data_IF_461563335204
#
_entry.id   IF_461563335204
#
_cell.length_a   1.000
_cell.length_b   1.000
_cell.length_c   1.000
_cell.angle_alpha   90.00
_cell.angle_beta   90.00
_cell.angle_gamma   90.00
#
_symmetry.space_group_name_H-M   'P 1'
#
loop_
_entity.id
_entity.type
_entity.pdbx_description
1 polymer ?
#
# COMPACT_ATOMS: atom_id res chain seq x y z
N UNK A 1 18.50 -12.44 28.14
CA UNK A 1 18.88 -13.23 26.93
C UNK A 1 20.30 -13.21 26.74
N UNK A 2 21.25 -14.28 27.13
CA UNK A 2 22.48 -14.46 27.09
C UNK A 2 22.94 -14.44 25.63
N UNK A 3 24.41 -14.24 25.64
CA UNK A 3 25.09 -14.83 24.18
C UNK A 3 24.92 -16.56 24.13
N UNK A 4 24.63 -16.93 22.92
CA UNK A 4 24.35 -18.17 22.71
C UNK A 4 25.56 -18.54 21.87
N UNK A 5 26.10 -19.61 21.71
CA UNK A 5 27.34 -20.07 20.08
C UNK A 5 27.17 -19.87 19.20
N UNK A 6 26.24 -19.37 18.90
CA UNK A 6 26.33 -18.74 17.55
C UNK A 6 25.39 -17.73 17.30
N UNK A 7 25.51 -16.90 17.93
CA UNK A 7 25.12 -15.53 18.10
C UNK A 7 23.88 -15.20 18.80
N UNK A 8 22.91 -14.36 19.32
CA UNK A 8 21.73 -13.84 19.99
C UNK A 8 20.99 -13.57 18.57
N UNK A 9 19.74 -14.04 19.42
CA UNK A 9 18.81 -13.58 18.53
C UNK A 9 18.11 -11.93 19.08
N UNK A 10 17.83 -11.50 18.59
CA UNK A 10 17.17 -9.91 18.73
C UNK A 10 16.02 -10.12 20.24
N UNK A 11 15.82 -9.59 21.04
CA UNK A 11 15.59 -9.44 22.16
C UNK A 11 13.82 -9.48 22.06
N UNK A 12 13.64 -9.17 20.52
CA UNK A 12 11.99 -9.30 20.20
C UNK A 12 12.44 -9.71 18.53
N UNK A 13 11.23 -10.26 17.83
CA UNK A 13 10.67 -10.58 16.60
C UNK A 13 9.45 -10.01 16.60
N UNK A 14 8.64 -10.83 16.03
CA UNK A 14 7.03 -10.54 15.88
C UNK A 14 6.68 -11.82 16.13
N UNK A 15 7.12 -12.59 17.10
CA UNK A 15 6.31 -13.90 17.39
C UNK A 15 5.02 -13.67 18.30
N UNK A 16 4.16 -14.54 17.31
CA UNK A 16 2.85 -14.58 17.78
C UNK A 16 2.12 -13.37 17.44
N UNK A 17 2.67 -12.08 16.84
CA UNK A 17 2.41 -10.80 16.65
C UNK A 17 2.04 -9.84 18.36
N UNK A 18 2.92 -10.52 19.48
CA UNK A 18 2.48 -9.60 20.79
C UNK A 18 2.17 -8.36 20.59
N UNK A 19 3.66 -7.95 19.73
CA UNK A 19 3.58 -6.20 19.72
C UNK A 19 2.17 -5.54 19.24
N UNK A 20 1.72 -6.58 18.26
CA UNK A 20 0.35 -5.49 17.56
C UNK A 20 -1.21 -5.92 19.04
N UNK A 21 -1.04 -6.77 19.55
CA UNK A 21 -2.17 -7.15 20.39
C UNK A 21 -1.59 -6.01 22.01
N UNK A 22 -0.62 -5.91 21.84
CA UNK A 22 -0.13 -5.76 23.56
C UNK A 22 -0.48 -3.75 23.58
N UNK A 23 -0.37 -3.31 24.71
CA UNK A 23 -0.84 -1.77 25.18
C UNK A 23 1.00 -1.20 24.76
N UNK A 24 0.69 -0.06 24.22
CA UNK A 24 1.54 1.23 24.03
C UNK A 24 2.44 1.20 24.99
N UNK A 25 3.76 0.87 24.68
CA UNK A 25 4.97 1.01 25.50
C UNK A 25 4.73 3.31 26.02
N UNK A 26 4.54 3.04 27.51
CA UNK A 26 5.06 4.63 27.93
C UNK A 26 5.16 5.28 27.42
N UNK A 27 7.04 4.95 27.22
CA UNK A 27 7.83 5.92 26.36
C UNK A 27 7.34 6.24 25.04
N UNK A 28 6.43 5.57 23.85
CA UNK A 28 5.88 5.60 23.19
C UNK A 28 4.28 6.66 23.30
N UNK A 29 3.93 6.22 24.30
CA UNK A 29 2.45 7.09 24.56
C UNK A 29 3.55 8.65 24.83
N UNK A 30 4.41 8.78 25.60
CA UNK A 30 4.52 10.33 25.90
C UNK A 30 5.53 10.85 24.47
N UNK A 31 5.72 10.24 23.71
CA UNK A 31 6.20 10.47 22.02
C UNK A 31 5.11 10.65 21.32
N UNK A 32 4.05 9.70 21.67
CA UNK A 32 2.64 10.07 20.55
C UNK A 32 1.86 11.30 20.97
N UNK A 33 2.02 11.22 22.45
CA UNK A 33 1.43 12.45 22.84
C UNK A 33 1.99 13.98 22.66
N UNK A 34 3.20 13.98 22.45
CA UNK A 34 3.77 15.35 22.28
C UNK A 34 3.88 15.70 20.50
N UNK A 35 4.09 14.40 19.95
CA UNK A 35 3.64 14.33 18.50
C UNK A 35 2.46 14.93 18.25
N UNK A 36 1.12 14.54 18.50
CA UNK A 36 -0.11 15.01 18.43
C UNK A 36 -0.52 16.59 18.36
N UNK A 37 0.11 17.02 20.19
CA UNK A 37 0.36 18.28 19.91
C UNK A 37 0.79 19.17 19.68
N UNK A 38 1.95 18.58 18.94
CA UNK A 38 2.70 19.46 17.97
C UNK A 38 2.05 19.65 16.43
N UNK A 39 1.79 18.60 15.94
CA UNK A 39 0.93 18.33 14.85
C UNK A 39 -0.63 19.16 14.45
N UNK A 40 -0.98 19.04 16.12
CA UNK A 40 -2.35 19.88 16.00
C UNK A 40 -2.06 21.41 15.94
N UNK A 41 -1.23 21.66 16.69
CA UNK A 41 -0.53 23.71 16.45
C UNK A 41 -0.26 23.68 15.28
N UNK A 42 -0.18 22.70 14.12
CA UNK A 42 0.37 22.96 12.48
C UNK A 42 -1.21 22.31 11.76
N UNK A 43 -2.05 22.18 12.65
CA UNK A 43 -3.45 22.15 11.90
C UNK A 43 -3.61 20.65 11.71
N UNK A 44 -2.71 19.52 11.66
CA UNK A 44 -2.83 18.43 11.25
C UNK A 44 -3.61 17.77 12.29
N UNK A 45 -4.74 16.84 11.90
CA UNK A 45 -5.70 16.74 12.86
C UNK A 45 -5.43 15.04 13.12
N UNK A 46 -4.04 14.71 13.49
CA UNK A 46 -3.85 13.32 13.84
C UNK A 46 -4.76 12.80 15.13
N UNK A 47 -5.03 11.50 14.91
CA UNK A 47 -6.22 10.71 15.75
C UNK A 47 -6.06 9.55 16.19
N UNK A 48 -5.08 8.54 15.13
CA UNK A 48 -5.59 7.14 15.69
C UNK A 48 -3.61 6.82 16.12
N UNK A 49 -3.39 5.94 17.06
CA UNK A 49 -2.53 5.62 17.44
C UNK A 49 -2.63 3.82 18.24
N UNK A 50 -1.21 2.98 17.44
CA UNK A 50 -1.39 1.99 18.25
C UNK A 50 -0.15 1.23 17.36
N UNK A 51 0.27 -0.18 18.07
CA UNK A 51 1.36 -1.09 17.85
C UNK A 51 1.18 -1.34 16.25
N UNK A 52 2.20 -1.97 15.32
CA UNK A 52 2.04 -2.58 14.61
C UNK A 52 3.04 -3.81 14.82
N UNK A 53 2.66 -5.05 13.68
CA UNK A 53 3.45 -6.07 14.28
C UNK A 53 5.07 -5.75 14.11
N UNK A 54 5.84 -5.83 13.69
CA UNK A 54 7.29 -5.40 13.95
C UNK A 54 7.53 -5.04 15.15
N UNK A 55 8.97 -5.49 15.30
CA UNK A 55 9.13 -4.51 16.63
C UNK A 55 9.55 -3.21 16.75
N UNK A 56 9.50 -2.51 17.59
CA UNK A 56 9.06 -1.03 17.56
C UNK A 56 8.68 -0.68 16.32
N UNK A 57 7.34 -0.93 16.11
CA UNK A 57 6.04 -0.35 14.79
C UNK A 57 5.39 0.15 15.45
N UNK A 58 4.87 1.40 15.05
CA UNK A 58 3.99 2.54 15.62
C UNK A 58 3.42 2.55 14.51
N UNK A 59 2.04 3.12 14.53
CA UNK A 59 1.45 3.72 13.52
C UNK A 59 0.61 5.07 13.90
N UNK A 60 0.06 6.17 13.27
CA UNK A 60 -0.25 6.88 13.48
C UNK A 60 -1.34 7.43 12.55
N UNK A 61 -2.72 7.45 12.52
CA UNK A 61 -2.78 7.85 10.84
C UNK A 61 -4.12 9.53 11.08
N UNK A 62 -4.02 10.67 10.57
CA UNK A 62 -4.71 11.48 10.53
C UNK A 62 -6.52 11.62 9.75
N UNK A 63 -6.83 12.99 10.50
CA UNK A 63 -8.47 12.33 9.73
C UNK A 63 -8.14 13.07 8.56
N UNK A 64 -9.08 12.19 7.15
CA UNK A 64 -8.82 12.54 5.65
C UNK A 64 -9.26 13.90 5.46
N UNK A 65 -8.81 14.78 4.61
CA UNK A 65 -8.26 16.13 3.59
C UNK A 65 -8.74 16.19 2.63
N UNK A 66 -9.10 17.27 1.96
CA UNK A 66 -8.83 17.19 0.09
C UNK A 66 -7.44 16.77 -0.15
N UNK A 67 -7.04 16.09 -0.88
CA UNK A 67 -6.18 15.85 -1.87
C UNK A 67 -4.61 16.10 -1.57
N UNK A 68 -5.01 17.67 -1.86
CA UNK A 68 -3.93 18.52 -1.98
C UNK A 68 -2.93 18.58 -0.72
N UNK A 69 -4.39 19.16 0.36
CA UNK A 69 -4.18 19.19 1.89
C UNK A 69 -3.40 17.97 2.46
N UNK A 70 -3.74 16.83 2.00
CA UNK A 70 -3.38 15.54 2.97
C UNK A 70 -2.01 15.77 2.57
N UNK A 71 -1.54 15.63 0.96
CA UNK A 71 -0.38 15.67 0.72
C UNK A 71 0.26 16.10 1.67
N UNK A 72 0.14 17.63 1.81
CA UNK A 72 1.52 19.03 2.35
C UNK A 72 1.16 18.43 3.97
N UNK A 73 0.40 17.69 4.52
CA UNK A 73 -0.07 17.57 5.74
C UNK A 73 1.17 16.34 6.51
N UNK A 74 0.77 15.01 5.25
CA UNK A 74 1.54 14.03 5.23
C UNK A 74 3.21 14.34 5.37
N UNK A 75 3.79 15.08 4.15
CA UNK A 75 5.26 15.73 4.31
C UNK A 75 5.20 16.24 5.60
N UNK A 76 4.80 17.36 6.18
CA UNK A 76 4.76 18.08 7.59
C UNK A 76 4.95 16.54 8.11
N UNK A 77 3.96 15.89 8.67
CA UNK A 77 3.73 14.59 9.57
C UNK A 77 5.26 14.30 9.75
N UNK A 78 5.40 13.74 8.24
CA UNK A 78 7.20 12.94 8.40
C UNK A 78 8.09 13.98 9.09
N UNK A 79 8.28 14.80 8.98
CA UNK A 79 8.95 15.78 9.14
C UNK A 79 9.13 15.81 10.94
N UNK A 80 7.77 15.75 11.07
CA UNK A 80 7.89 16.00 12.48
C UNK A 80 8.05 14.94 13.55
N UNK A 81 7.41 13.92 12.96
CA UNK A 81 7.37 12.39 13.65
C UNK A 81 9.27 12.73 14.00
N UNK A 82 9.98 13.23 12.83
CA UNK A 82 11.57 12.73 13.07
C UNK A 82 12.33 13.71 14.19
N UNK A 83 11.41 15.27 14.19
CA UNK A 83 12.04 16.00 15.23
C UNK A 83 11.73 15.57 16.57
N UNK A 84 10.43 15.43 16.79
CA UNK A 84 9.59 14.71 17.82
C UNK A 84 10.68 13.54 18.63
N UNK A 85 10.84 12.39 17.70
CA UNK A 85 11.79 11.62 18.27
C UNK A 85 12.56 11.99 19.07
N UNK A 86 13.70 12.58 18.37
CA UNK A 86 14.94 13.09 19.02
C UNK A 86 14.95 13.94 20.10
N UNK A 87 13.73 14.59 20.44
CA UNK A 87 13.33 15.11 21.79
C UNK A 87 13.00 13.98 22.78
N UNK A 88 12.55 12.88 22.09
CA UNK A 88 12.23 11.72 23.49
C UNK A 88 13.31 11.29 23.66
N UNK A 89 14.86 11.28 22.62
CA UNK A 89 15.84 10.20 22.54
C UNK A 89 15.53 8.49 21.45
N UNK A 90 14.56 9.11 20.84
CA UNK A 90 14.23 7.36 19.99
C UNK A 90 14.61 8.46 18.43
N UNK A 91 14.43 7.59 17.25
CA UNK A 91 14.84 7.69 15.80
C UNK A 91 13.86 7.08 15.37
N UNK A 92 13.31 8.49 14.72
CA UNK A 92 12.38 7.90 13.94
C UNK A 92 12.92 6.96 11.93
N UNK A 93 12.45 6.08 12.23
CA UNK A 93 12.74 5.37 10.74
C UNK A 93 11.43 5.30 10.24
N UNK A 94 11.77 6.20 8.79
CA UNK A 94 10.60 5.55 7.68
C UNK A 94 11.01 5.12 6.85
N UNK A 95 11.30 4.10 6.81
CA UNK A 95 11.99 2.83 6.12
C UNK A 95 10.89 1.87 5.69
N UNK A 96 11.19 1.46 4.68
CA UNK A 96 9.67 0.55 4.46
C UNK A 96 10.16 -1.27 4.82
N UNK A 97 11.58 -1.33 5.22
CA UNK A 97 11.83 -2.42 5.71
C UNK A 97 13.69 -2.62 5.73
N UNK A 98 13.25 -2.63 7.24
CA UNK A 98 14.39 -2.21 8.53
C UNK A 98 15.11 -3.73 8.53
N UNK A 99 13.86 -4.86 8.59
CA UNK A 99 14.43 -6.22 8.90
C UNK A 99 14.12 -6.48 7.59
N UNK A 100 14.91 -8.03 7.31
CA UNK A 100 14.61 -9.10 6.40
C UNK A 100 13.56 -10.21 7.31
N UNK A 101 12.86 -10.52 6.52
CA UNK A 101 11.80 -11.60 7.10
C UNK A 101 10.81 -10.95 8.41
N UNK A 102 10.79 -9.72 8.89
CA UNK A 102 9.64 -9.46 9.49
C UNK A 102 8.84 -8.43 8.54
N UNK A 103 7.84 -7.68 9.31
CA UNK A 103 6.61 -6.82 8.59
C UNK A 103 8.06 -5.51 8.60
N UNK A 104 7.28 -4.89 7.23
CA UNK A 104 8.00 -3.39 6.52
C UNK A 104 6.96 -2.37 7.42
N UNK A 105 7.76 -1.32 7.15
CA UNK A 105 6.45 -0.11 6.95
C UNK A 105 5.95 0.41 5.49
N UNK A 106 4.82 0.64 5.53
CA UNK A 106 3.95 1.67 4.38
C UNK A 106 2.95 2.45 4.85
N UNK A 107 2.13 3.09 4.12
CA UNK A 107 1.10 4.37 4.48
C UNK A 107 0.24 3.17 3.29
N UNK A 108 -0.88 3.09 4.25
CA UNK A 108 -2.42 3.38 3.34
C UNK A 108 -3.37 4.19 2.94
N UNK A 109 -2.52 4.70 1.68
CA UNK A 109 -3.41 5.71 0.91
C UNK A 109 -5.08 5.15 0.56
N UNK A 110 -5.78 5.80 1.44
CA UNK A 110 -7.32 5.89 1.52
C UNK A 110 -7.42 6.98 0.07
N UNK A 111 -8.41 6.52 -1.10
CA UNK A 111 -8.78 7.50 -1.66
C UNK A 111 -10.12 7.40 -2.07
N UNK A 112 -10.55 8.46 -2.45
CA UNK A 112 -12.19 8.59 -2.98
C UNK A 112 -12.26 9.86 -3.51
N UNK A 113 -13.88 10.24 -4.24
CA UNK A 113 -14.38 10.90 -4.66
C UNK A 113 -15.49 11.52 -3.94
N UNK A 114 -15.37 13.12 -4.00
CA UNK A 114 -16.92 13.25 -3.39
C UNK A 114 -16.96 14.71 -4.30
N UNK A 115 -18.67 15.17 -4.77
CA UNK A 115 -18.84 16.68 -4.91
C UNK A 115 -18.31 17.77 -4.43
N UNK A 116 -18.37 19.08 -4.65
CA UNK A 116 -18.41 20.39 -3.87
C UNK A 116 -19.16 20.17 -3.21
N UNK A 117 -20.09 19.45 -2.74
CA UNK A 117 -21.12 19.60 -1.37
C UNK A 117 -21.08 17.88 -0.34
N UNK A 118 -19.82 17.75 -0.92
CA UNK A 118 -19.44 16.84 0.30
C UNK A 118 -19.87 15.36 0.07
N UNK A 119 -20.66 14.69 -1.20
CA UNK A 119 -21.61 14.04 -1.46
C UNK A 119 -20.77 12.62 -2.30
N UNK A 120 -20.28 11.49 -1.42
CA UNK A 120 -19.09 10.80 -1.69
C UNK A 120 -19.73 10.07 -3.10
N UNK A 121 -18.89 10.37 -4.01
CA UNK A 121 -19.47 9.31 -5.29
C UNK A 121 -19.52 7.84 -5.53
N UNK A 122 -18.58 7.36 -4.27
CA UNK A 122 -18.19 5.93 -3.88
C UNK A 122 -19.11 5.42 -2.79
N UNK A 123 -20.40 6.25 -2.55
CA UNK A 123 -21.05 5.15 -1.85
C UNK A 123 -21.76 4.51 -2.14
N UNK A 124 -22.19 3.30 -2.17
CA UNK A 124 -22.33 2.09 -2.56
C UNK A 124 -24.12 2.05 -1.94
N UNK A 125 -24.59 3.10 -0.76
CA UNK A 125 -25.54 2.76 -0.17
C UNK A 125 -25.94 1.70 -0.10
N UNK A 126 -27.26 0.84 -0.10
CA UNK A 126 -27.88 -0.19 0.75
C UNK A 126 -28.12 -1.20 -0.66
N UNK A 127 -28.29 -0.79 -1.59
CA UNK A 127 -28.53 -1.15 -2.84
C UNK A 127 -27.69 -0.69 -4.14
N UNK A 128 -26.41 -1.53 -3.84
CA UNK A 128 -25.50 -0.80 -4.43
C UNK A 128 -25.31 -1.60 -6.39
N UNK A 129 -26.23 -2.51 -6.41
CA UNK A 129 -27.04 -2.92 -7.78
C UNK A 129 -27.94 -2.21 -8.71
N UNK A 130 -28.50 -1.44 -7.87
CA UNK A 130 -29.51 -0.25 -8.44
C UNK A 130 -28.79 1.18 -8.38
N UNK A 131 -27.76 1.47 -7.76
CA UNK A 131 -27.05 2.75 -7.92
C UNK A 131 -25.63 2.46 -9.12
N UNK A 132 -26.66 3.38 -9.86
CA UNK A 132 -26.17 3.58 -11.36
C UNK A 132 -24.52 4.74 -11.18
N UNK A 133 -24.97 5.82 -10.60
CA UNK A 133 -24.05 6.83 -10.31
C UNK A 133 -22.49 6.29 -9.12
N UNK A 134 -23.38 5.22 -8.32
CA UNK A 134 -21.31 4.45 -7.65
C UNK A 134 -20.83 4.05 -8.81
N UNK A 135 -22.05 2.73 -9.51
CA UNK A 135 -21.46 1.87 -10.16
C UNK A 135 -20.67 2.44 -12.03
N UNK A 136 -20.93 3.63 -12.26
CA UNK A 136 -19.97 4.39 -13.07
C UNK A 136 -19.41 4.70 -12.22
N UNK A 137 -18.84 5.45 -11.78
CA UNK A 137 -17.71 5.71 -10.81
C UNK A 137 -16.75 4.74 -10.55
N UNK A 138 -17.30 3.60 -10.10
CA UNK A 138 -16.59 2.10 -9.67
C UNK A 138 -16.12 1.60 -11.44
N UNK A 139 -17.00 1.58 -11.87
CA UNK A 139 -16.59 0.92 -13.46
C UNK A 139 -15.04 2.01 -14.10
N UNK A 140 -15.25 3.34 -13.75
CA UNK A 140 -14.26 4.10 -14.36
C UNK A 140 -13.36 3.89 -13.60
N UNK A 141 -12.93 3.65 -12.38
CA UNK A 141 -12.14 3.46 -11.37
C UNK A 141 -11.42 1.80 -12.45
N UNK A 142 -12.08 1.56 -12.51
CA UNK A 142 -11.88 -0.74 -12.64
C UNK A 142 -10.94 -0.23 -13.66
N UNK A 143 -11.48 0.53 -15.27
CA UNK A 143 -10.76 1.01 -16.23
C UNK A 143 -9.36 1.72 -16.33
N UNK A 144 -9.29 2.91 -15.26
CA UNK A 144 -8.51 3.42 -15.09
C UNK A 144 -6.80 2.85 -14.75
N UNK A 145 -7.40 1.95 -13.30
CA UNK A 145 -5.99 1.01 -12.98
C UNK A 145 -6.12 -0.14 -13.45
N UNK A 146 -6.79 -0.56 -14.61
CA UNK A 146 -6.57 -1.92 -15.54
C UNK A 146 -5.72 -1.40 -16.90
N UNK A 147 -5.97 -0.17 -16.94
CA UNK A 147 -5.05 0.28 -18.26
C UNK A 147 -3.81 1.05 -17.92
N UNK A 148 -3.36 1.38 -16.60
CA UNK A 148 -2.37 1.87 -15.48
C UNK A 148 -1.58 1.70 -14.92
N UNK A 149 -1.84 0.03 -14.88
CA UNK A 149 -0.99 -0.57 -13.59
C UNK A 149 0.54 -0.35 -13.77
N UNK A 150 0.69 0.30 -14.58
CA UNK A 150 2.51 0.38 -14.57
C UNK A 150 2.83 1.78 -14.32
N UNK A 151 1.20 2.82 -14.23
CA UNK A 151 2.11 4.03 -13.39
C UNK A 151 1.27 4.32 -12.23
N UNK A 152 0.67 3.35 -11.62
CA UNK A 152 0.43 2.68 -10.61
C UNK A 152 1.70 2.27 -9.64
N UNK A 153 2.16 1.50 -10.34
CA UNK A 153 3.23 0.69 -9.73
C UNK A 153 4.30 1.62 -9.99
N UNK A 154 4.78 2.54 -10.75
CA UNK A 154 5.98 3.34 -10.85
C UNK A 154 5.53 4.72 -9.82
N UNK A 155 4.62 4.97 -9.50
CA UNK A 155 4.27 5.84 -8.54
C UNK A 155 4.70 5.48 -6.79
N UNK A 156 4.84 3.98 -6.51
CA UNK A 156 5.41 3.88 -5.30
C UNK A 156 6.64 3.02 -5.65
N UNK A 157 7.38 3.24 -6.99
CA UNK A 157 8.58 2.77 -6.82
C UNK A 157 9.72 3.72 -6.43
N UNK A 158 10.69 2.16 -5.69
CA UNK A 158 12.00 2.95 -4.66
C UNK A 158 12.89 1.32 -4.44
N UNK A 159 13.63 2.22 -4.50
CA UNK A 159 14.58 0.81 -3.63
C UNK A 159 14.54 -0.03 -2.42
N UNK A 160 13.39 0.88 -1.20
CA UNK A 160 12.99 0.55 -0.15
C UNK A 160 12.15 -0.52 -0.13
N UNK A 161 10.88 0.35 -1.20
CA UNK A 161 9.88 -0.28 -1.79
C UNK A 161 9.91 -1.47 -2.11
N UNK A 162 11.01 -2.09 -3.25
CA UNK A 162 11.12 -3.10 -4.02
C UNK A 162 11.20 -4.40 -2.91
N UNK A 163 12.02 -3.87 -1.66
CA UNK A 163 12.44 -4.99 -0.36
C UNK A 163 11.18 -5.28 0.18
N UNK A 164 9.84 -4.48 0.25
CA UNK A 164 8.80 -4.50 1.11
C UNK A 164 7.74 -5.20 0.67
N UNK A 165 7.43 -4.90 -0.70
CA UNK A 165 6.50 -5.53 -1.47
C UNK A 165 6.55 -7.23 -1.52
N UNK A 166 5.35 -7.45 -1.58
CA UNK A 166 4.71 -9.31 -1.48
C UNK A 166 5.09 -9.94 -0.96
N UNK A 167 5.41 -9.59 0.41
CA UNK A 167 4.67 -10.36 1.95
C UNK A 167 4.86 -9.47 3.28
N UNK A 168 4.31 -9.56 4.15
CA UNK A 168 4.00 -9.43 5.65
C UNK A 168 3.65 -7.98 4.92
N UNK A 169 2.46 -8.09 5.00
CA UNK A 169 1.30 -6.98 5.23
C UNK A 169 1.44 -6.16 3.94
N UNK A 170 2.19 -6.37 3.01
CA UNK A 170 2.51 -5.73 1.81
C UNK A 170 2.16 -6.39 0.10
N UNK A 171 1.10 -5.54 -0.38
CA UNK A 171 0.93 -5.95 -1.37
C UNK A 171 1.93 -6.80 -2.50
N UNK A 172 1.87 -7.83 -3.32
CA UNK A 172 2.83 -7.72 -4.45
C UNK A 172 2.72 -6.95 -5.23
N UNK A 173 3.75 -6.76 -6.23
CA UNK A 173 3.99 -6.02 -7.61
C UNK A 173 3.26 -6.22 -8.55
N UNK A 174 2.19 -6.50 -8.30
CA UNK A 174 0.94 -6.90 -9.44
C UNK A 174 -0.06 -5.86 -8.79
N UNK A 175 -0.76 -5.06 -10.18
CA UNK A 175 -1.26 -4.40 -9.51
C UNK A 175 -2.63 -5.02 -10.28
N UNK A 176 -4.02 -5.22 -8.75
CA UNK A 176 -5.31 -5.89 -8.80
C UNK A 176 -6.07 -5.22 -8.07
N UNK A 177 -7.60 -5.40 -8.43
CA UNK A 177 -8.42 -4.36 -7.63
C UNK A 177 -9.35 -6.05 -6.60
N UNK A 178 -9.36 -5.18 -5.64
CA UNK A 178 -9.99 -6.25 -4.40
C UNK A 178 -11.45 -5.20 -4.02
N UNK A 179 -13.14 -5.90 -4.44
CA UNK A 179 -14.04 -5.30 -4.27
C UNK A 179 -14.85 -5.74 -2.96
N UNK A 180 -14.19 -7.15 -2.58
CA UNK A 180 -15.12 -7.37 -0.86
C UNK A 180 -16.22 -8.90 -1.97
N UNK A 181 -16.95 -9.69 -1.37
CA UNK A 181 -17.97 -10.70 -2.24
C UNK A 181 -19.17 -10.24 -2.59
N UNK A 182 -19.81 -9.07 -2.12
CA UNK A 182 -20.72 -8.70 -2.50
C UNK A 182 -20.87 -7.49 -3.67
N UNK A 183 -19.88 -6.67 -3.53
CA UNK A 183 -19.18 -5.88 -5.16
C UNK A 183 -18.87 -6.86 -6.21
N UNK A 184 -18.29 -7.64 -6.09
CA UNK A 184 -17.89 -9.08 -6.54
C UNK A 184 -18.83 -9.43 -7.63
N UNK A 185 -19.90 -9.98 -6.79
CA UNK A 185 -21.12 -10.73 -7.37
C UNK A 185 -22.01 -9.97 -8.05
N UNK A 186 -22.21 -9.14 -7.59
CA UNK A 186 -22.95 -7.71 -8.34
C UNK A 186 -22.50 -7.45 -9.84
N UNK A 187 -20.83 -6.60 -9.86
CA UNK A 187 -20.68 -7.02 -11.33
C UNK A 187 -19.89 -7.83 -11.76
N UNK A 188 -19.96 -9.05 -10.93
CA UNK A 188 -19.99 -10.45 -12.04
C UNK A 188 -21.46 -10.78 -12.89
N UNK A 189 -22.00 -9.95 -11.51
CA UNK A 189 -23.44 -10.60 -12.32
C UNK A 189 -23.75 -9.41 -13.73
N UNK A 190 -23.39 -8.18 -13.46
CA UNK A 190 -23.35 -7.10 -14.67
C UNK A 190 -22.75 -7.61 -15.85
N UNK A 191 -21.17 -8.13 -16.01
CA UNK A 191 -20.96 -9.13 -16.38
C UNK A 191 -21.20 -10.08 -17.59
N UNK A 192 -21.92 -10.49 -16.91
CA UNK A 192 -22.96 -11.71 -17.07
C UNK A 192 -24.11 -11.32 -18.17
N UNK A 193 -24.39 -10.08 -17.69
CA UNK A 193 -26.18 -9.94 -18.59
C UNK A 193 -26.78 -10.43 -17.52
N UNK A 194 -27.06 -10.92 -16.30
CA UNK A 194 -27.91 -11.79 -15.60
C UNK A 194 -28.47 -10.66 -14.86
N UNK A 195 -29.49 -10.83 -13.89
CA UNK A 195 -30.40 -10.20 -12.51
C UNK A 195 -29.34 -10.68 -11.43
N UNK A 196 -29.07 -9.78 -10.55
CA UNK A 196 -28.46 -9.91 -9.22
C UNK A 196 -29.43 -10.02 -7.87
N UNK A 197 -30.01 -10.66 -7.15
CA UNK A 197 -30.63 -10.55 -6.49
C UNK A 197 -29.81 -10.65 -5.20
N UNK A 198 -29.82 -9.52 -4.39
CA UNK A 198 -28.68 -9.62 -3.03
C UNK A 198 -29.67 -10.64 -1.64
N UNK A 199 -28.88 -11.62 -1.86
CA UNK A 199 -29.32 -12.39 -0.18
C UNK A 199 -28.77 -11.19 1.38
N UNK A 200 -29.82 -10.83 1.12
CA UNK A 200 -29.77 -9.42 2.33
C UNK A 200 -29.60 -10.41 3.68
N UNK A 201 -29.52 -11.52 3.67
CA UNK A 201 -29.92 -12.41 5.10
C UNK A 201 -29.09 -13.32 5.34
N UNK A 202 -27.88 -13.41 4.99
CA UNK A 202 -26.21 -14.16 5.55
C UNK A 202 -25.97 -13.48 6.49
N UNK A 203 -26.75 -13.80 7.86
CA UNK A 203 -26.51 -13.74 9.04
C UNK A 203 -25.66 -14.37 9.35
N UNK A 204 -23.85 -14.53 9.72
CA UNK A 204 -22.88 -15.34 10.15
C UNK A 204 -23.76 -15.80 11.72
N UNK A 205 -23.98 -17.36 11.24
CA UNK A 205 -24.67 -18.11 12.69
C UNK A 205 -23.48 -18.58 13.19
N UNK A 206 -22.70 -17.89 14.35
CA UNK A 206 -21.55 -18.56 14.90
C UNK A 206 -22.61 -19.76 15.98
N UNK A 207 -22.38 -20.65 15.70
CA UNK A 207 -22.89 -22.12 15.96
C UNK A 207 -22.86 -22.49 17.52
N UNK A 208 -23.40 -21.22 18.86
CA UNK A 208 -23.55 -21.08 19.97
C UNK A 208 -25.33 -20.30 19.83
N UNK A 209 -26.52 -21.02 20.26
CA UNK A 209 -27.78 -20.22 20.36
C UNK A 209 -27.99 -19.38 21.42
N UNK A 210 -26.64 -18.30 21.92
CA UNK A 210 -26.64 -17.73 22.77
C UNK A 210 -26.20 -15.85 22.28
N UNK A 211 -25.89 -16.20 21.25
CA UNK A 211 -25.28 -14.80 20.63
C UNK A 211 -26.44 -13.99 19.77
N UNK A 212 -26.44 -12.85 19.80
CA UNK A 212 -27.02 -12.27 18.63
C UNK A 212 -26.50 -12.05 16.97
N UNK A 213 -27.30 -12.52 16.22
CA UNK A 213 -26.27 -13.11 15.15
C UNK A 213 -25.65 -11.26 14.40
N UNK A 214 -24.72 -11.85 13.88
CA UNK A 214 -23.71 -10.64 13.66
C UNK A 214 -23.85 -9.84 12.39
N UNK A 215 -24.24 -9.26 11.32
CA UNK A 215 -24.41 -8.99 10.22
C UNK A 215 -23.10 -9.30 9.64
N UNK A 216 -22.44 -9.84 8.47
CA UNK A 216 -21.30 -9.90 8.02
C UNK A 216 -20.79 -8.74 7.39
N UNK A 217 -19.60 -8.57 8.47
CA UNK A 217 -19.40 -7.28 8.00
C UNK A 217 -18.57 -7.59 6.10
N UNK A 218 -19.59 -6.40 5.65
CA UNK A 218 -19.09 -6.20 3.78
C UNK A 218 -17.81 -5.24 4.09
N UNK A 219 -17.05 -4.73 4.95
CA UNK A 219 -15.60 -4.25 5.01
C UNK A 219 -14.20 -4.85 5.16
N UNK A 220 -14.74 -6.50 4.86
CA UNK A 220 -13.43 -7.25 4.72
C UNK A 220 -12.31 -6.39 3.82
N UNK A 221 -10.90 -6.38 4.92
CA UNK A 221 -9.92 -5.74 3.71
C UNK A 221 -9.23 -7.15 3.64
N UNK A 222 -9.42 -7.15 2.12
CA UNK A 222 -8.09 -8.21 1.84
C UNK A 222 -6.54 -7.59 1.57
N UNK A 223 -5.96 -7.81 3.29
CA UNK A 223 -4.75 -7.55 3.24
C UNK A 223 -3.44 -7.93 2.25
N UNK A 224 -3.73 -8.36 1.49
CA UNK A 224 -2.69 -8.88 -0.37
C UNK A 224 -3.35 -8.02 -0.94
N UNK A 225 -4.40 -6.86 -1.11
CA UNK A 225 -4.63 -6.47 -2.33
C UNK A 225 -3.91 -5.30 -2.28
N UNK A 226 -3.14 -4.92 -3.41
CA UNK A 226 -2.77 -3.78 -3.65
C UNK A 226 -3.80 -2.44 -3.66
N UNK A 227 -4.65 -2.57 -4.12
CA UNK A 227 -5.64 -1.78 -4.31
C UNK A 227 -7.50 -2.38 -3.82
N UNK A 228 -7.61 -1.76 -2.46
CA UNK A 228 -8.92 -2.60 -2.25
C UNK A 228 -10.02 -1.67 -1.78
N UNK A 229 -11.34 -1.76 -2.29
CA UNK A 229 -12.42 -1.42 -1.96
C UNK A 229 -12.63 -1.28 -0.53
N UNK A 230 -12.80 -0.55 0.41
CA UNK A 230 -13.12 -0.71 1.77
C UNK A 230 -14.62 0.10 2.19
N UNK A 231 -15.72 -0.14 1.45
CA UNK A 231 -16.97 0.48 1.92
C UNK A 231 -17.39 1.73 1.45
N UNK A 232 -16.58 2.36 1.14
CA UNK A 232 -16.83 3.81 0.28
C UNK A 232 -15.67 4.84 -0.27
N UNK A 233 -14.19 3.98 -0.19
CA UNK A 233 -13.25 4.46 -0.86
C UNK A 233 -12.03 3.19 -1.02
N UNK A 234 -11.48 3.53 -2.15
CA UNK A 234 -10.30 2.71 -2.12
C UNK A 234 -9.14 3.03 -0.93
N UNK A 235 -8.24 2.04 -0.89
CA UNK A 235 -7.12 1.57 0.40
C UNK A 235 -5.73 1.15 -1.19
N UNK A 236 -5.17 2.28 -1.53
CA UNK A 236 -4.00 1.60 -1.54
C UNK A 236 -2.83 1.59 -1.19
N UNK A 237 -2.74 -0.04 -1.13
CA UNK A 237 -1.83 -0.42 -0.05
C UNK A 237 -0.25 -0.37 -0.30
N UNK A 238 0.30 -0.03 -1.31
CA UNK A 238 1.46 0.01 -1.90
C UNK A 238 2.53 0.92 -1.17
N UNK A 239 1.86 1.95 -0.99
CA UNK A 239 2.70 3.15 -0.89
C UNK A 239 3.68 2.67 0.34
N UNK A 240 5.39 2.93 -0.27
CA UNK A 240 6.60 3.03 1.26
C UNK A 240 5.90 4.23 2.41
N UNK A 241 6.88 3.82 3.14
CA UNK A 241 6.44 5.11 4.52
C UNK A 241 7.59 6.06 4.04
N UNK A 242 8.21 5.85 3.15
CA UNK A 242 9.77 6.82 3.17
C UNK A 242 8.89 7.84 2.14
N UNK A 243 8.37 7.22 1.39
CA UNK A 243 7.62 8.10 0.13
C UNK A 243 6.70 9.20 0.17
N UNK A 244 6.70 9.96 -0.04
CA UNK A 244 5.28 11.32 -0.35
C UNK A 244 4.09 10.44 -1.22
N UNK A 245 3.19 10.82 -0.73
CA UNK A 245 1.71 10.13 -1.22
C UNK A 245 1.26 10.83 -2.31
N UNK A 246 1.79 12.08 -2.91
CA UNK A 246 1.91 13.13 -3.96
C UNK A 246 1.70 12.33 -5.18
N UNK A 247 2.59 11.52 -5.14
CA UNK A 247 2.97 10.35 -6.61
C UNK A 247 1.87 9.57 -6.97
N UNK A 248 1.41 8.80 -5.80
CA UNK A 248 0.27 7.98 -6.10
C UNK A 248 -0.92 8.47 -6.38
N UNK A 249 -1.37 9.91 -5.24
CA UNK A 249 -2.49 10.76 -5.47
C UNK A 249 -2.85 11.11 -6.98
N UNK A 250 -1.77 11.99 -7.52
CA UNK A 250 -1.31 12.94 -8.76
C UNK A 250 -1.56 11.74 -9.87
N UNK A 251 -1.14 10.35 -9.70
CA UNK A 251 -1.42 9.08 -10.80
C UNK A 251 -3.21 9.11 -11.21
N UNK A 252 -3.60 8.68 -9.49
CA UNK A 252 -4.62 8.09 -9.54
C UNK A 252 -5.48 9.33 -10.17
N UNK A 253 -5.48 10.44 -9.74
CA UNK A 253 -6.37 11.75 -9.76
C UNK A 253 -6.36 11.64 -11.73
N UNK A 254 -5.24 11.75 -12.25
CA UNK A 254 -4.92 11.95 -13.57
C UNK A 254 -5.65 10.68 -14.33
N UNK A 255 -5.34 9.59 -13.95
CA UNK A 255 -5.77 8.00 -15.17
C UNK A 255 -7.31 8.01 -14.50
N UNK A 256 -8.20 8.68 -13.42
CA UNK A 256 -9.10 8.45 -13.29
C UNK A 256 -10.11 9.37 -14.27
N UNK A 257 -9.59 10.65 -13.83
CA UNK A 257 -10.05 12.00 -14.72
C UNK A 257 -9.84 11.59 -15.97
N UNK A 258 -9.05 11.30 -16.92
CA UNK A 258 -9.08 10.62 -18.19
C UNK A 258 -10.25 10.24 -19.01
N UNK A 259 -10.24 9.34 -17.87
CA UNK A 259 -11.41 8.06 -17.99
C UNK A 259 -12.93 8.38 -17.87
N UNK A 260 -12.82 9.28 -16.84
CA UNK A 260 -14.46 10.26 -16.76
C UNK A 260 -14.52 11.01 -17.62
N UNK A 261 -13.19 11.29 -18.69
CA UNK A 261 -13.69 12.09 -19.31
C UNK A 261 -14.36 11.72 -20.71
N UNK A 262 -13.44 10.53 -20.92
CA UNK A 262 -14.18 9.35 -22.08
C UNK A 262 -15.61 8.94 -21.98
N UNK A 263 -15.79 8.52 -20.89
CA UNK A 263 -17.01 8.49 -20.32
C UNK A 263 -17.96 9.61 -20.56
N UNK A 264 -17.66 10.43 -20.23
CA UNK A 264 -18.71 12.02 -20.45
C UNK A 264 -18.63 12.06 -21.68
N UNK A 265 -17.54 12.19 -22.44
CA UNK A 265 -17.97 12.49 -24.07
C UNK A 265 -18.84 11.92 -25.00
N UNK A 266 -18.89 10.09 -24.03
CA UNK A 266 -19.81 9.06 -25.08
C UNK A 266 -21.21 9.46 -24.59
N UNK A 267 -21.38 10.02 -22.78
CA UNK A 267 -22.78 9.82 -22.56
C UNK A 267 -23.78 11.52 -22.90
N UNK A 268 -22.91 12.84 -23.25
CA UNK A 268 -23.19 13.82 -23.30
C UNK A 268 -24.09 13.32 -25.10
N UNK A 269 -23.62 12.57 -25.82
CA UNK A 269 -24.06 12.59 -27.14
C UNK A 269 -25.38 11.67 -26.80
N UNK A 270 -25.60 10.97 -25.88
CA UNK A 270 -26.93 9.79 -25.88
C UNK A 270 -28.17 10.10 -26.36
N UNK A 271 -28.63 9.63 -27.13
CA UNK A 271 -30.12 9.93 -27.07
C UNK A 271 -31.40 9.60 -25.81
N UNK A 272 -30.39 8.29 -25.64
CA UNK A 272 -31.71 7.39 -24.26
C UNK A 272 -30.04 7.35 -23.29
N UNK A 273 -29.97 7.94 -22.23
CA UNK A 273 -29.14 8.54 -21.69
C UNK A 273 -29.29 7.03 -20.40
N UNK A 274 -30.17 6.72 -20.10
CA UNK A 274 -30.48 5.55 -18.91
C UNK A 274 -29.77 4.15 -19.79
N UNK A 275 -30.17 4.08 -21.06
CA UNK A 275 -29.78 2.96 -21.66
C UNK A 275 -27.86 2.36 -22.17
N UNK A 276 -27.97 4.35 -22.64
CA UNK A 276 -26.13 4.28 -23.17
C UNK A 276 -25.39 4.41 -21.86
N UNK A 277 -26.02 4.57 -20.76
CA UNK A 277 -25.24 4.53 -18.85
C UNK A 277 -25.20 2.99 -18.64
N UNK A 278 -25.81 2.21 -19.24
CA UNK A 278 -26.29 0.84 -18.43
C UNK A 278 -25.40 -0.16 -19.70
N UNK A 279 -25.34 0.53 -20.75
CA UNK A 279 -24.60 -0.41 -21.68
C UNK A 279 -23.05 0.15 -21.59
N UNK A 280 -22.32 1.20 -21.18
CA UNK A 280 -21.21 1.68 -21.05
C UNK A 280 -20.65 0.70 -19.94
N UNK A 281 -21.89 0.83 -18.68
CA UNK A 281 -21.15 0.33 -17.53
C UNK A 281 -20.78 -1.64 -17.78
N UNK A 282 -21.90 -1.78 -18.43
CA UNK A 282 -21.43 -3.39 -18.25
C UNK A 282 -20.38 -3.91 -19.41
N UNK A 283 -20.35 -2.79 -20.89
CA UNK A 283 -19.02 -2.98 -21.28
C UNK A 283 -18.15 -2.60 -20.83
N UNK A 284 -17.56 -1.66 -19.85
CA UNK A 284 -16.34 -1.86 -19.15
C UNK A 284 -16.01 -2.62 -18.40
N UNK A 285 -17.16 -3.16 -17.44
CA UNK A 285 -17.07 -3.81 -16.75
C UNK A 285 -16.32 -4.92 -16.98
N UNK A 286 -17.08 -5.82 -17.93
CA UNK A 286 -16.55 -7.09 -19.05
C UNK A 286 -15.19 -7.00 -19.96
N UNK A 287 -14.79 -5.84 -19.92
CA UNK A 287 -13.62 -5.08 -20.45
C UNK A 287 -12.36 -5.48 -19.77
N UNK A 288 -12.35 -5.19 -18.41
CA UNK A 288 -11.77 -4.61 -17.61
C UNK A 288 -11.84 -5.77 -16.15
N UNK A 289 -12.30 -6.78 -16.21
CA UNK A 289 -12.90 -7.42 -15.55
C UNK A 289 -11.65 -8.62 -14.78
N UNK A 290 -10.37 -8.40 -16.00
CA UNK A 290 -9.32 -9.14 -15.80
C UNK A 290 -8.72 -8.94 -14.28
N UNK A 291 -8.69 -7.26 -13.67
CA UNK A 291 -7.75 -6.50 -12.94
C UNK A 291 -8.96 -6.69 -11.60
N UNK A 292 -10.02 -7.53 -11.37
CA UNK A 292 -10.56 -7.65 -10.23
C UNK A 292 -10.28 -9.08 -9.55
N UNK A 293 -9.54 -8.91 -8.38
CA UNK A 293 -9.35 -10.26 -8.23
C UNK A 293 -9.37 -10.11 -6.01
N UNK A 294 -10.29 -11.00 -5.69
CA UNK A 294 -10.75 -11.03 -4.19
C UNK A 294 -9.65 -12.26 -4.12
N UNK A 295 -9.18 -13.12 -3.94
CA UNK A 295 -8.06 -13.76 -3.51
C UNK A 295 -6.94 -13.66 -2.95
N UNK A 296 -6.02 -14.53 -2.40
CA UNK A 296 -5.15 -14.34 -1.52
C UNK A 296 -3.90 -14.03 -2.30
N UNK A 297 -3.45 -12.47 -2.66
CA UNK A 297 -2.20 -11.89 -3.69
C UNK A 297 -0.82 -12.59 -3.05
N UNK A 298 -0.83 -13.57 -2.00
CA UNK A 298 0.79 -14.42 -1.80
C UNK A 298 0.56 -15.12 -2.34
N UNK A 299 -0.37 -16.13 -2.75
CA UNK A 299 -0.39 -17.51 -3.48
C UNK A 299 0.72 -16.98 -4.96
N UNK A 300 1.56 -18.00 -5.12
CA UNK A 300 2.13 -18.50 -6.14
C UNK A 300 1.20 -18.39 -7.46
N UNK A 301 0.19 -19.27 -7.18
CA UNK A 301 -1.29 -19.42 -8.02
C UNK A 301 -1.16 -18.13 -8.68
N UNK A 302 -1.38 -17.04 -7.81
CA UNK A 302 -1.83 -15.85 -7.96
C UNK A 302 -0.87 -15.22 -9.58
N UNK A 303 0.40 -15.45 -9.28
CA UNK A 303 1.27 -14.64 -10.12
C UNK A 303 1.52 -15.76 -11.39
N UNK A 304 0.46 -16.74 -11.57
CA UNK A 304 0.75 -17.40 -12.78
C UNK A 304 -0.86 -16.85 -12.82
N UNK A 305 -1.68 -16.79 -12.84
CA UNK A 305 -3.01 -16.27 -13.00
C UNK A 305 -3.38 -14.83 -13.60
N UNK A 306 -2.53 -13.99 -13.02
CA UNK A 306 -2.40 -12.73 -13.47
C UNK A 306 -1.58 -12.58 -14.57
N UNK A 307 -0.69 -13.68 -14.04
CA UNK A 307 0.09 -13.24 -16.05
C UNK A 307 -0.73 -14.08 -17.32
N UNK A 308 -1.63 -14.76 -16.46
CA UNK A 308 -2.54 -15.56 -18.09
C UNK A 308 -3.87 -14.50 -17.95
N UNK A 309 -3.92 -13.43 -17.37
CA UNK A 309 -4.47 -12.27 -17.42
C UNK A 309 -3.92 -11.13 -18.41
N UNK A 310 -2.90 -11.01 -18.84
CA UNK A 310 -2.13 -10.00 -18.72
C UNK A 310 -2.14 -8.86 -17.88
N UNK A 311 -1.76 -9.43 -16.47
CA UNK A 311 -1.68 -8.04 -15.35
C UNK A 311 0.20 -8.44 -15.49
N UNK A 312 0.59 -7.02 -15.39
CA UNK A 312 2.34 -6.68 -14.99
C UNK A 312 2.55 -7.15 -14.09
N UNK A 313 3.86 -7.82 -13.80
CA UNK A 313 4.81 -7.58 -12.90
C UNK A 313 5.90 -7.07 -12.88
N UNK A 314 5.92 -5.74 -12.23
CA UNK A 314 6.97 -5.13 -12.17
C UNK A 314 7.65 -4.88 -10.83
N UNK A 315 8.76 -5.88 -10.57
CA UNK A 315 8.69 -6.26 -9.32
C UNK A 315 10.41 -5.61 -8.74
N UNK A 316 10.52 -4.60 -9.57
CA UNK A 316 12.00 -4.00 -9.34
C UNK A 316 11.49 -2.22 -9.75
N UNK A 317 11.86 -1.29 -9.12
CA UNK A 317 11.97 0.08 -9.50
C UNK A 317 12.50 0.08 -11.25
N UNK A 318 13.81 0.03 -11.39
CA UNK A 318 13.90 -0.12 -12.86
C UNK A 318 12.85 -0.95 -13.80
N UNK A 319 12.61 -1.82 -13.79
CA UNK A 319 11.72 -2.46 -14.24
C UNK A 319 9.88 -1.72 -14.51
N UNK A 320 9.51 -0.90 -13.26
CA UNK A 320 8.67 -0.56 -13.16
C UNK A 320 9.01 1.07 -14.24
N UNK A 321 9.95 1.68 -13.80
CA UNK A 321 10.58 2.90 -14.36
C UNK A 321 10.39 3.12 -16.06
N UNK A 322 11.00 2.03 -16.64
CA UNK A 322 11.17 1.68 -17.73
C UNK A 322 9.55 2.28 -18.91
N UNK A 323 8.75 1.88 -18.12
CA UNK A 323 7.16 2.43 -18.51
C UNK A 323 7.28 3.55 -18.81
N UNK A 324 7.85 4.41 -18.18
CA UNK A 324 7.17 5.57 -17.52
C UNK A 324 7.21 6.56 -18.61
N UNK A 325 8.19 6.54 -19.82
CA UNK A 325 8.16 7.49 -20.91
C UNK A 325 6.94 6.56 -22.08
N UNK A 326 6.65 5.49 -21.67
CA UNK A 326 5.35 5.18 -22.95
C UNK A 326 4.65 5.98 -23.20
N UNK A 327 4.51 6.18 -24.68
CA UNK A 327 3.63 6.66 -25.47
C UNK A 327 2.09 7.51 -24.97
N UNK A 328 1.71 5.99 -24.75
CA UNK A 328 0.51 6.19 -23.54
C UNK A 328 0.58 7.28 -22.34
N UNK A 329 1.35 6.92 -21.94
CA UNK A 329 1.89 7.72 -20.20
C UNK A 329 2.10 8.86 -20.81
N UNK A 330 2.95 9.20 -21.29
CA UNK A 330 3.08 10.79 -22.28
C UNK A 330 1.99 11.52 -21.89
N UNK A 331 1.14 11.17 -22.93
CA UNK A 331 -0.08 11.40 -24.18
C UNK A 331 -0.75 12.14 -22.79
N UNK A 332 -1.13 11.29 -21.47
CA UNK A 332 -1.98 10.90 -20.65
C UNK A 332 -1.94 12.07 -19.71
N UNK A 333 -0.54 12.75 -19.21
CA UNK A 333 0.00 13.71 -18.18
C UNK A 333 -0.15 14.98 -19.18
N UNK A 334 0.61 14.47 -20.49
CA UNK A 334 0.42 16.33 -21.27
C UNK A 334 -0.71 16.40 -21.56
N UNK A 335 -1.98 15.91 -22.23
CA UNK A 335 -3.01 16.18 -22.51
C UNK A 335 -4.37 16.73 -21.23
N UNK A 336 -3.35 15.95 -20.17
CA UNK A 336 -4.45 16.82 -18.74
C UNK A 336 -3.69 17.67 -18.46
N UNK A 337 -2.42 18.29 -18.84
CA UNK A 337 -1.27 19.40 -18.31
C UNK A 337 -1.04 18.85 -17.14
N UNK A 338 -0.85 17.88 -16.86
CA UNK A 338 0.03 17.74 -15.40
C UNK A 338 1.19 18.04 -15.69
N UNK A 339 1.73 17.30 -16.68
CA UNK A 339 3.28 17.08 -16.68
C UNK A 339 3.77 17.67 -18.53
N UNK A 340 4.80 18.44 -18.53
CA UNK A 340 5.12 18.45 -19.60
C UNK A 340 5.97 16.95 -19.99
N UNK A 341 6.38 16.67 -21.41
CA UNK A 341 7.06 15.41 -21.27
C UNK A 341 8.84 15.66 -21.36
N UNK A 342 9.14 16.79 -21.16
CA UNK A 342 10.28 17.58 -20.49
C UNK A 342 10.32 17.34 -18.90
N UNK A 343 9.38 17.15 -18.02
CA UNK A 343 9.32 17.11 -17.14
C UNK A 343 9.20 15.57 -16.80
N UNK A 344 8.49 15.00 -17.78
CA UNK A 344 8.69 13.47 -17.23
C UNK A 344 9.91 12.85 -17.67
N UNK A 345 10.64 13.39 -18.97
CA UNK A 345 12.20 12.97 -18.77
C UNK A 345 12.82 12.63 -17.65
N UNK A 346 12.94 13.80 -16.96
CA UNK A 346 13.48 14.49 -16.30
C UNK A 346 12.98 13.56 -14.63
N UNK A 347 11.75 13.40 -14.16
CA UNK A 347 11.00 12.41 -13.53
C UNK A 347 11.73 10.89 -14.08
N UNK A 348 12.05 10.71 -14.98
CA UNK A 348 12.29 9.08 -15.33
C UNK A 348 13.60 9.46 -15.11
N UNK A 349 14.79 10.31 -15.44
CA UNK A 349 15.95 10.05 -14.75
C UNK A 349 16.66 10.24 -13.51
N UNK A 350 15.60 11.15 -12.63
CA UNK A 350 16.17 11.21 -11.63
C UNK A 350 15.36 9.98 -10.60
N UNK A 351 14.30 9.52 -11.14
CA UNK A 351 14.20 7.83 -10.73
C UNK A 351 15.24 7.04 -10.70
N UNK A 352 15.77 6.68 -11.36
CA UNK A 352 16.93 5.82 -12.15
C UNK A 352 18.01 6.35 -11.15
N UNK A 353 18.25 7.33 -11.24
CA UNK A 353 19.26 8.02 -10.15
C UNK A 353 19.20 8.17 -8.88
N UNK A 354 17.98 8.00 -8.01
CA UNK A 354 17.76 8.28 -6.87
C UNK A 354 18.11 6.50 -6.77
N UNK A 355 17.21 6.18 -7.36
CA UNK A 355 17.42 4.41 -6.93
C UNK A 355 19.13 3.60 -6.96
N UNK A 356 19.64 4.02 -8.13
CA UNK A 356 20.83 3.68 -8.17
C UNK A 356 22.27 4.50 -6.91
N UNK A 357 21.98 5.93 -6.81
CA UNK A 357 22.11 6.51 -5.04
C UNK A 357 22.31 6.07 -3.76
N UNK A 358 20.74 5.37 -3.75
CA UNK A 358 20.47 4.56 -2.43
C UNK A 358 21.20 3.49 -2.54
N UNK A 359 21.15 2.77 -3.49
CA UNK A 359 21.91 1.04 -3.75
C UNK A 359 23.31 1.15 -3.16
N UNK A 360 23.82 2.31 -3.70
CA UNK A 360 25.25 2.78 -3.62
C UNK A 360 25.75 2.84 -2.28
N UNK A 361 24.50 3.69 -1.17
CA UNK A 361 24.91 3.95 -0.15
C UNK A 361 24.86 2.96 0.70
N UNK A 362 23.70 1.95 0.30
CA UNK A 362 23.42 0.68 1.56
C UNK A 362 24.78 -0.31 1.35
N UNK A 363 25.50 -0.17 -0.17
CA UNK A 363 26.77 -1.42 -0.76
C UNK A 363 28.09 -0.74 0.11
N UNK A 364 28.23 0.54 0.03
CA UNK A 364 29.22 1.03 0.95
C UNK A 364 29.40 1.20 1.91
N UNK A 365 27.77 1.23 3.37
CA UNK A 365 27.77 1.00 4.44
C UNK A 365 27.72 -0.03 4.82
N UNK A 366 27.39 -1.21 4.59
CA UNK A 366 27.42 -2.48 4.30
C UNK A 366 29.11 -2.42 4.62
N UNK A 367 30.31 -2.70 3.59
CA UNK A 367 31.54 -2.79 3.24
C UNK A 367 32.53 -1.93 4.16
N UNK A 368 31.94 -0.88 4.87
CA UNK A 368 32.08 -0.32 6.22
C UNK A 368 32.15 -1.12 7.14
N UNK A 369 31.14 -1.71 7.70
CA UNK A 369 30.54 -2.39 8.56
C UNK A 369 31.22 -3.83 8.65
N UNK A 370 31.39 -4.53 7.76
CA UNK A 370 32.28 -5.75 7.66
C UNK A 370 33.58 -5.60 7.39
N UNK A 371 34.36 -4.35 7.22
CA UNK A 371 35.62 -4.09 7.68
C UNK A 371 35.92 -3.41 8.75
N UNK A 372 35.37 -2.76 9.54
CA UNK A 372 34.90 -2.54 10.51
C UNK A 372 34.78 -3.17 11.71
N UNK A 373 33.67 -3.34 11.72
CA UNK A 373 32.78 -4.17 12.70
C UNK A 373 33.03 -5.54 12.61
N UNK A 374 32.43 -6.22 11.61
CA UNK A 374 32.11 -7.68 11.72
C UNK A 374 33.25 -8.38 11.43
N UNK A 375 34.28 -8.48 10.65
CA UNK A 375 35.47 -9.23 10.43
C UNK A 375 36.32 -9.10 11.84
N UNK A 376 36.57 -7.82 12.38
CA UNK A 376 37.17 -8.06 13.40
C UNK A 376 36.79 -8.60 14.51
N UNK A 377 35.18 -8.77 15.07
CA UNK A 377 34.59 -9.36 15.90
C UNK A 377 35.00 -10.75 15.49
N UNK A 378 34.51 -11.56 14.51
CA UNK A 378 35.03 -12.71 14.16
C UNK A 378 36.35 -13.03 14.36
N UNK A 379 36.85 -12.08 13.63
CA UNK A 379 38.79 -12.93 14.17
C UNK A 379 38.77 -12.33 15.51
N UNK A 380 38.41 -11.54 16.58
CA UNK A 380 38.34 -11.81 18.13
C UNK A 380 37.60 -13.38 18.76
N UNK A 381 36.44 -13.57 18.05
CA UNK A 381 36.29 -14.80 18.46
C UNK A 381 36.50 -15.69 18.03
N UNK A 382 37.04 -16.09 17.08
CA UNK A 382 38.14 -17.64 16.65
C UNK A 382 39.06 -17.47 17.52
N UNK A 383 39.89 -16.23 17.68
CA UNK A 383 40.76 -16.02 18.28
C UNK A 383 40.70 -16.93 19.60
N UNK A 384 39.82 -16.74 20.18
CA UNK A 384 39.32 -16.93 21.82
C UNK A 384 38.70 -18.56 21.51
N UNK A 385 38.34 -18.95 20.78
CA UNK A 385 37.84 -20.16 20.50
C UNK A 385 39.11 -21.16 20.52
N UNK A 386 39.76 -21.09 19.43
CA UNK A 386 41.40 -21.43 19.28
C UNK A 386 42.37 -21.40 20.62
N UNK A 387 42.30 -20.15 21.42
CA UNK A 387 42.79 -20.38 22.90
C UNK A 387 42.11 -21.34 23.57
N UNK A 388 40.97 -21.42 23.80
CA UNK A 388 40.18 -22.40 24.47
C UNK A 388 40.56 -23.73 24.08
N UNK A 389 40.60 -24.14 22.97
CA UNK A 389 40.98 -25.80 22.42
C UNK A 389 41.66 -26.22 22.57
N UNK A 390 42.78 -24.64 22.71
CA UNK A 390 44.49 -25.41 22.97
C UNK A 390 44.81 -25.14 24.73
N UNK A 391 43.93 -24.94 25.09
CA UNK A 391 43.99 -25.25 26.81
C UNK A 391 43.17 -26.31 27.30
N UNK A 392 42.01 -26.58 26.60
CA UNK A 392 41.34 -27.83 26.69
C UNK A 392 42.16 -29.02 26.42
N UNK A 393 43.02 -29.11 25.07
CA UNK A 393 44.01 -30.15 24.52
C UNK A 393 45.04 -30.32 25.63
N UNK A 394 45.45 -29.31 26.75
CA UNK A 394 46.54 -29.53 27.46
C UNK A 394 46.23 -30.24 29.07
N UNK A 395 45.20 -30.12 28.86
CA UNK A 395 44.27 -30.66 30.29
C UNK A 395 43.48 -32.02 30.22
N UNK A 396 42.74 -32.31 29.07
CA UNK A 396 42.31 -33.78 28.55
C UNK A 396 43.05 -34.27 27.98
N UNK A 397 43.74 -35.36 27.48
CA UNK A 397 44.18 -36.01 26.98
C UNK A 397 43.49 -36.70 25.74
#
# INVERSE_FOLDING_TARGET
TGRTLFGAKPSKGQEMDDQYFAALNPRIVEYMEDLNDTLWKYGVLSKTEHNEVAPAQHEMAPIFSTTNLSVDQNQLTMEVMKKVAKRHGLECLLHEKPFAGLNGSGKHNNWSMSTNEGENLLEPGKTPESNAQFLLFLTAILKAVDENQDLLRISVASAGNDHRLGANEAPPAIISVYLGDELYAVLEAIKDGKPYTSDKNEKMTIGVDVLPSIPKDSTDRNRTSPFAFTGNKFEFRSVGSSLSIAGPNTTLDAIVADVLKIFADELEGASDFEKALNALIAREVKAHWRIVFNGNGYDESWKVEAKKRGLLELKTTPDAVEHYLDAKNVKLFTELGVYTKQEMESHYEIKLEKYAQVLNIEVNTMLEMISKDILPAAYKYISAVSKTVSELKSVVP
#
